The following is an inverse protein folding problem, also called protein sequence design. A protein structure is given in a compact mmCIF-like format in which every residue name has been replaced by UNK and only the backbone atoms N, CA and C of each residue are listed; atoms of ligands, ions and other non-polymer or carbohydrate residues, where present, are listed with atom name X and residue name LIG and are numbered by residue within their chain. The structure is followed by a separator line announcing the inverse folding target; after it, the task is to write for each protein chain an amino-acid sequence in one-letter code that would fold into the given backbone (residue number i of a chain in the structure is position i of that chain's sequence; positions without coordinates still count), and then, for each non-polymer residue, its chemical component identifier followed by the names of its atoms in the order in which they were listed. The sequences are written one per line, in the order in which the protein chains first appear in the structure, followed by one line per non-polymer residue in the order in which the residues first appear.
data_IF_991601182179
#
_entry.id   IF_991601182179
#
_cell.length_a   1.000
_cell.length_b   1.000
_cell.length_c   1.000
_cell.angle_alpha   90.00
_cell.angle_beta   90.00
_cell.angle_gamma   90.00
#
_symmetry.space_group_name_H-M   'P 1'
#
loop_
_entity.id
_entity.type
_entity.pdbx_description
1 polymer ?
#
# COMPACT_ATOMS: atom_id res chain seq x y z
N UNK A 1 -13.57 -10.76 9.21
CA UNK A 1 -14.09 -10.29 8.20
C UNK A 1 -12.86 -9.88 7.10
N UNK A 2 -12.59 -10.08 5.97
CA UNK A 2 -11.53 -10.68 5.20
C UNK A 2 -10.59 -9.97 4.84
N UNK A 3 -10.25 -8.63 5.68
CA UNK A 3 -9.56 -7.63 5.45
C UNK A 3 -9.82 -6.67 3.90
N UNK A 4 -11.18 -7.20 3.17
CA UNK A 4 -11.50 -6.16 2.15
C UNK A 4 -11.81 -4.66 2.56
N UNK A 5 -11.01 -4.12 1.48
CA UNK A 5 -11.71 -2.39 2.03
C UNK A 5 -12.71 -1.92 0.63
N UNK A 6 -14.30 -1.83 1.30
CA UNK A 6 -15.50 -1.15 0.26
C UNK A 6 -14.40 0.06 -0.10
N UNK A 7 -14.57 0.60 -1.01
CA UNK A 7 -14.04 2.15 -1.68
C UNK A 7 -15.67 2.44 -2.75
N UNK A 8 -15.88 3.20 -2.38
CA UNK A 8 -17.10 3.92 -2.79
C UNK A 8 -16.83 5.23 -3.52
N UNK A 9 -16.52 5.30 -5.06
CA UNK A 9 -16.21 6.67 -5.98
C UNK A 9 -17.23 6.98 -6.84
N UNK A 10 -17.16 7.64 -7.82
CA UNK A 10 -18.17 8.09 -8.76
C UNK A 10 -17.81 7.57 -10.23
N UNK A 11 -18.89 7.61 -10.83
CA UNK A 11 -18.18 6.19 -12.06
C UNK A 11 -17.32 6.64 -12.93
N UNK A 12 -16.78 7.63 -12.79
CA UNK A 12 -15.84 8.71 -13.51
C UNK A 12 -14.22 8.46 -13.68
N UNK A 13 -14.67 8.33 -11.99
CA UNK A 13 -12.89 8.18 -10.62
C UNK A 13 -12.45 6.65 -11.04
N UNK A 14 -13.57 5.60 -11.54
CA UNK A 14 -13.57 4.55 -11.11
C UNK A 14 -12.88 4.63 -12.93
N UNK A 15 -13.86 5.12 -13.87
CA UNK A 15 -13.07 4.50 -15.69
C UNK A 15 -11.84 5.08 -15.82
N UNK A 16 -11.92 6.71 -15.09
CA UNK A 16 -9.87 6.88 -14.85
C UNK A 16 -9.21 6.08 -14.34
N UNK A 17 -9.35 5.23 -13.36
CA UNK A 17 -8.70 4.46 -12.67
C UNK A 17 -8.59 3.08 -13.50
N UNK A 18 -9.69 2.78 -14.12
CA UNK A 18 -9.51 1.55 -15.50
C UNK A 18 -8.69 1.92 -16.19
N UNK A 19 -8.79 3.29 -17.07
CA UNK A 19 -8.27 3.36 -17.87
C UNK A 19 -6.46 3.50 -17.57
N UNK A 20 -6.41 4.60 -17.05
CA UNK A 20 -4.79 4.72 -16.38
C UNK A 20 -3.98 3.14 -15.78
N UNK A 21 -4.81 2.24 -15.62
CA UNK A 21 -4.18 0.56 -15.46
C UNK A 21 -4.27 0.00 -16.96
N UNK A 22 -4.79 -0.37 -17.63
CA UNK A 22 -5.56 -0.75 -18.94
C UNK A 22 -4.25 -1.43 -19.49
N UNK A 23 -2.99 -0.96 -19.57
CA UNK A 23 -2.23 -1.10 -20.86
C UNK A 23 -1.27 -1.72 -19.84
N UNK A 24 -0.97 -1.67 -18.69
CA UNK A 24 0.13 -3.01 -18.00
C UNK A 24 -0.22 -2.91 -16.54
N UNK A 25 -1.64 -3.82 -15.77
CA UNK A 25 -2.16 -3.59 -14.35
C UNK A 25 -0.92 -4.05 -13.42
N UNK A 26 -0.15 -4.85 -13.72
CA UNK A 26 1.06 -5.29 -13.05
C UNK A 26 1.91 -3.78 -12.42
N UNK A 27 2.15 -3.35 -13.45
CA UNK A 27 3.38 -2.08 -13.37
C UNK A 27 2.33 -0.66 -12.92
N UNK A 28 1.19 -0.79 -13.39
CA UNK A 28 0.31 0.50 -13.40
C UNK A 28 -0.59 0.32 -11.93
N UNK A 29 -0.29 0.42 -10.97
CA UNK A 29 -0.69 -0.07 -9.59
C UNK A 29 -1.97 1.13 -9.02
N UNK A 30 -2.80 0.71 -8.14
CA UNK A 30 -3.52 1.96 -7.56
C UNK A 30 -3.41 1.29 -6.06
N UNK A 31 -3.19 2.72 -5.52
CA UNK A 31 -3.09 2.79 -3.86
C UNK A 31 -3.79 3.07 -3.41
N UNK A 32 -4.52 2.74 -2.46
CA UNK A 32 -5.71 2.94 -1.54
C UNK A 32 -5.15 3.31 0.17
N UNK A 33 -4.71 4.58 0.46
CA UNK A 33 -5.01 4.85 2.02
C UNK A 33 -6.18 5.19 2.68
N UNK A 34 -5.80 4.22 4.07
CA UNK A 34 -7.35 4.44 4.72
C UNK A 34 -6.36 5.55 5.81
N UNK A 35 -5.89 6.19 6.21
CA UNK A 35 -5.26 6.76 6.74
C UNK A 35 -6.33 8.16 6.35
N UNK A 36 -5.56 8.78 4.91
CA UNK A 36 -5.78 9.55 4.17
C UNK A 36 -7.43 9.55 3.59
N UNK A 37 -7.99 8.42 3.44
CA UNK A 37 -8.91 7.90 2.78
C UNK A 37 -9.57 8.21 1.52
N UNK A 38 -8.34 8.04 0.86
CA UNK A 38 -8.23 8.37 -0.74
C UNK A 38 -7.28 7.19 -1.46
N UNK A 39 -7.70 7.28 -2.94
CA UNK A 39 -7.12 6.18 -3.89
C UNK A 39 -6.30 6.92 -4.73
N UNK A 40 -5.18 6.55 -5.13
CA UNK A 40 -4.30 7.02 -6.46
C UNK A 40 -3.73 6.31 -6.97
N UNK A 41 -3.98 6.90 -8.40
CA UNK A 41 -3.67 6.01 -9.25
C UNK A 41 -2.10 6.56 -10.36
N UNK A 42 -1.73 5.87 -11.17
CA UNK A 42 -0.53 6.48 -12.24
C UNK A 42 -0.88 7.60 -12.88
N UNK A 43 -0.14 8.43 -12.68
CA UNK A 43 -0.16 10.12 -13.11
C UNK A 43 -0.82 10.65 -12.33
N UNK A 44 -0.53 10.98 -10.79
CA UNK A 44 -0.58 11.48 -9.97
C UNK A 44 -2.04 11.98 -9.61
N UNK A 45 -3.00 11.45 -9.89
CA UNK A 45 -4.20 11.74 -9.45
C UNK A 45 -5.03 10.96 -8.24
N UNK A 46 -5.70 11.51 -7.68
CA UNK A 46 -6.16 11.19 -6.34
C UNK A 46 -7.76 11.73 -6.13
N UNK A 47 -8.39 10.33 -5.46
CA UNK A 47 -10.01 10.53 -5.13
C UNK A 47 -9.88 9.99 -3.79
N UNK A 48 -11.04 11.00 -3.63
CA UNK A 48 -11.50 10.99 -1.82
C UNK A 48 -12.43 9.52 -2.04
N UNK A 49 -12.65 9.25 -0.97
CA UNK A 49 -14.07 8.09 -0.43
C UNK A 49 -14.01 8.38 0.94
N UNK A 50 -14.99 7.55 1.67
CA UNK A 50 -15.76 7.95 2.94
C UNK A 50 -15.74 6.73 2.97
N UNK A 51 -15.45 6.33 4.70
CA UNK A 51 -15.67 5.32 5.46
C UNK A 51 -16.43 5.86 6.63
N UNK A 52 -16.94 4.67 7.46
CA UNK A 52 -17.80 4.93 8.45
C UNK A 52 -16.26 4.59 9.50
N UNK A 53 -16.29 5.73 10.95
CA UNK A 53 -14.72 5.40 11.62
C UNK A 53 -14.77 4.10 12.22
N UNK A 54 -16.07 2.90 12.52
CA UNK A 54 -15.42 2.27 12.92
C UNK A 54 -14.79 0.79 12.14
N UNK A 55 -15.59 0.98 10.87
CA UNK A 55 -14.71 0.15 9.96
C UNK A 55 -13.16 0.93 9.68
N UNK A 56 -13.25 1.80 9.35
CA UNK A 56 -11.91 2.50 9.23
C UNK A 56 -10.65 2.20 10.34
N UNK A 57 -11.31 2.13 11.50
CA UNK A 57 -11.06 1.51 13.01
C UNK A 57 -10.32 -0.30 12.68
N UNK A 58 -11.48 -0.37 12.75
CA UNK A 58 -11.11 -2.12 12.24
C UNK A 58 -10.52 -2.45 11.51
N UNK A 59 -10.68 -1.76 10.21
CA UNK A 59 -9.39 -2.08 8.78
C UNK A 59 -8.32 -1.72 9.04
N UNK A 60 -7.77 -0.50 10.04
CA UNK A 60 -6.57 -0.06 10.39
C UNK A 60 -5.69 -0.99 11.90
N UNK A 61 -6.61 -1.45 12.26
CA UNK A 61 -6.04 -2.30 13.32
C UNK A 61 -6.27 -3.60 13.18
N UNK A 62 -6.75 -4.48 12.19
CA UNK A 62 -6.87 -5.58 11.09
C UNK A 62 -6.68 -5.68 9.67
N UNK A 63 -5.44 -4.84 9.31
CA UNK A 63 -4.94 -4.74 8.35
C UNK A 63 -3.43 -4.58 8.63
N UNK A 64 -3.24 -4.35 10.52
CA UNK A 64 -1.83 -4.14 10.68
C UNK A 64 -1.13 -5.16 10.88
N UNK A 65 -1.44 -6.63 10.44
CA UNK A 65 -0.59 -7.47 10.12
C UNK A 65 0.48 -7.76 8.85
N UNK A 66 0.36 -6.58 8.49
CA UNK A 66 0.74 -6.13 7.05
C UNK A 66 1.94 -4.73 7.49
N UNK A 67 1.69 -4.42 8.45
CA UNK A 67 2.21 -3.22 9.23
C UNK A 67 3.68 -4.19 9.96
N UNK A 68 2.98 -5.23 10.40
CA UNK A 68 4.26 -6.66 11.17
C UNK A 68 5.06 -6.39 9.86
N UNK A 69 4.92 -6.30 8.47
CA UNK A 69 5.45 -6.87 7.33
C UNK A 69 6.37 -5.98 6.77
N UNK A 70 5.91 -4.58 6.80
CA UNK A 70 6.62 -3.36 6.49
C UNK A 70 7.54 -2.72 7.39
N UNK A 71 7.28 -2.81 8.70
CA UNK A 71 8.36 -2.61 9.68
C UNK A 71 9.31 -3.75 9.51
N UNK A 72 9.15 -5.22 9.45
CA UNK A 72 9.79 -5.77 8.51
C UNK A 72 10.89 -5.37 7.66
N UNK A 73 10.36 -4.58 6.72
CA UNK A 73 11.18 -3.84 5.78
C UNK A 73 12.67 -2.89 5.91
N UNK A 74 11.83 -2.28 6.97
CA UNK A 74 13.01 -1.23 7.43
C UNK A 74 13.72 -2.15 8.42
N UNK A 75 13.63 -2.71 9.71
CA UNK A 75 14.85 -3.32 10.02
C UNK A 75 15.60 -4.89 9.62
N UNK A 76 15.04 -5.39 8.24
CA UNK A 76 15.70 -6.18 7.28
C UNK A 76 16.31 -5.62 6.84
N UNK A 77 16.45 -4.31 6.20
CA UNK A 77 17.23 -3.19 5.37
C UNK A 77 18.66 -2.86 6.44
N UNK A 78 18.06 -2.40 7.99
CA UNK A 78 18.84 -1.41 8.80
C UNK A 78 19.60 -2.91 9.03
N UNK A 79 19.23 -4.16 9.76
CA UNK A 79 19.87 -5.08 9.77
C UNK A 79 21.38 -5.42 9.04
N UNK A 80 20.69 -5.83 7.75
CA UNK A 80 21.51 -5.56 6.88
C UNK A 80 22.53 -4.73 6.39
N UNK A 81 22.26 -3.75 6.31
CA UNK A 81 23.05 -2.51 6.71
C UNK A 81 24.65 -2.65 7.31
N UNK A 82 23.99 -3.31 9.02
CA UNK A 82 25.06 -3.40 10.07
C UNK A 82 25.31 -4.79 9.45
N UNK A 83 25.25 -5.59 9.13
CA UNK A 83 25.38 -6.99 9.34
C UNK A 83 26.73 -6.69 7.46
N UNK A 84 26.34 -6.23 6.76
CA UNK A 84 27.15 -5.97 5.68
C UNK A 84 28.71 -5.51 6.23
N UNK A 85 28.50 -4.22 7.20
CA UNK A 85 29.85 -3.55 7.82
C UNK A 85 30.10 -5.03 8.69
N UNK A 86 29.94 -5.29 9.69
CA UNK A 86 30.34 -5.69 10.81
C UNK A 86 31.16 -7.32 9.53
N UNK A 87 30.14 -8.00 8.70
CA UNK A 87 30.61 -9.24 7.97
C UNK A 87 30.56 -9.39 6.69
N UNK A 88 31.43 -8.30 6.01
CA UNK A 88 31.75 -8.45 4.27
C UNK A 88 31.64 -9.32 3.54
N UNK A 89 32.30 -10.47 4.40
CA UNK A 89 32.66 -11.92 3.74
C UNK A 89 31.35 -12.67 3.34
N UNK A 90 30.72 -12.27 4.09
CA UNK A 90 28.95 -13.02 3.46
C UNK A 90 28.65 -12.68 2.34
N UNK A 91 28.56 -11.71 2.37
CA UNK A 91 27.94 -10.98 0.87
C UNK A 91 28.95 -10.67 -0.29
N UNK A 92 29.88 -11.41 -0.70
CA UNK A 92 30.99 -11.57 -1.72
C UNK A 92 30.58 -13.05 -2.65
N UNK A 93 29.71 -12.73 -2.91
CA UNK A 93 29.40 -13.40 -4.50
C UNK A 93 29.30 -12.78 -5.34
#
# INVERSE_FOLDING_TARGET
RNGIVPVILDAASIARLAEATAADPQRLRVTVDLVRQCVAGPGNFEFTFELDPESREMLLEGLDAIDLTLKSRDAIESFQARDRAQRPWIYLS
#
